data_IF_550852700480
#
_entry.id   IF_550852700480
#
_cell.length_a   1.000
_cell.length_b   1.000
_cell.length_c   1.000
_cell.angle_alpha   90.00
_cell.angle_beta   90.00
_cell.angle_gamma   90.00
#
_symmetry.space_group_name_H-M   'P 1'
#
loop_
_entity.id
_entity.type
_entity.pdbx_description
1 polymer ?
#
# COMPACT_ATOMS: atom_id res chain seq x y z
N UNK A 1 -21.22 1.29 13.19
CA UNK A 1 -20.19 2.44 12.64
C UNK A 1 -19.23 1.74 11.91
N UNK A 2 -18.76 2.61 10.46
CA UNK A 2 -17.89 2.22 9.57
C UNK A 2 -16.39 2.91 10.18
N UNK A 3 -16.12 1.71 10.67
CA UNK A 3 -14.75 2.34 11.02
C UNK A 3 -13.96 1.69 10.29
N UNK A 4 -12.76 2.49 10.16
CA UNK A 4 -11.33 2.36 9.55
C UNK A 4 -10.26 2.58 10.54
N UNK A 5 -8.85 2.06 10.14
CA UNK A 5 -7.55 2.73 10.73
C UNK A 5 -6.65 2.24 9.37
N UNK A 6 -5.78 3.77 10.09
CA UNK A 6 -4.47 3.33 9.01
C UNK A 6 -3.27 3.42 9.74
N UNK A 7 -2.42 2.54 9.41
CA UNK A 7 -0.95 2.31 10.02
C UNK A 7 -0.06 3.11 9.48
N UNK A 8 0.59 3.66 10.28
CA UNK A 8 1.34 4.41 10.12
C UNK A 8 3.04 4.49 10.83
N UNK A 9 3.96 4.60 9.88
CA UNK A 9 5.70 3.84 10.58
C UNK A 9 6.42 5.20 10.09
N UNK A 10 7.15 5.90 11.14
CA UNK A 10 8.16 6.55 11.16
C UNK A 10 9.24 6.25 9.86
N UNK A 11 9.57 6.68 9.12
CA UNK A 11 10.72 6.46 8.16
C UNK A 11 11.68 6.67 9.14
N UNK A 12 13.04 6.22 9.15
CA UNK A 12 13.94 6.14 9.37
C UNK A 12 15.09 6.42 8.49
N UNK A 13 16.30 7.19 8.50
CA UNK A 13 17.32 7.80 7.27
C UNK A 13 18.46 6.57 8.16
N UNK A 14 19.14 6.29 9.03
CA UNK A 14 20.12 5.71 9.55
C UNK A 14 19.57 4.91 10.73
N UNK A 15 20.03 3.69 10.28
CA UNK A 15 19.58 2.40 11.42
C UNK A 15 20.72 2.23 12.28
N UNK A 16 22.41 1.84 11.87
CA UNK A 16 23.30 1.54 12.41
C UNK A 16 23.73 2.10 13.80
N UNK A 17 23.07 3.35 13.97
CA UNK A 17 23.97 3.99 15.31
C UNK A 17 23.05 4.77 15.94
N UNK A 18 21.73 5.05 15.41
CA UNK A 18 20.54 5.73 15.97
C UNK A 18 20.06 5.30 17.69
N UNK A 19 20.25 5.76 18.38
CA UNK A 19 19.53 5.47 20.03
C UNK A 19 17.97 5.65 19.95
N UNK A 20 17.19 6.44 18.77
CA UNK A 20 15.94 6.16 18.21
C UNK A 20 15.65 5.02 17.71
N UNK A 21 16.58 4.13 17.11
CA UNK A 21 16.10 2.70 16.88
C UNK A 21 16.07 1.69 17.67
N UNK A 22 17.02 1.50 18.47
CA UNK A 22 16.99 0.89 20.16
C UNK A 22 15.41 0.83 20.46
N UNK A 23 14.99 2.78 20.63
CA UNK A 23 13.74 2.56 21.22
C UNK A 23 12.33 2.20 20.09
N UNK A 24 12.25 2.33 18.95
CA UNK A 24 11.62 1.80 17.81
C UNK A 24 11.39 0.26 17.92
N UNK A 25 12.43 -0.13 18.06
CA UNK A 25 12.33 -2.06 18.11
C UNK A 25 11.50 -2.68 19.37
N UNK A 26 11.72 -1.61 20.53
CA UNK A 26 11.07 -2.14 21.76
C UNK A 26 9.62 -1.21 22.43
N UNK A 27 9.59 -0.67 21.32
CA UNK A 27 7.66 0.05 21.52
C UNK A 27 6.87 -0.47 20.41
N UNK A 28 5.65 -1.20 21.54
CA UNK A 28 4.67 -1.68 21.07
C UNK A 28 3.67 -0.93 19.54
N UNK A 29 3.23 -1.37 18.63
CA UNK A 29 1.80 -0.78 18.08
C UNK A 29 1.26 0.21 19.27
N UNK A 30 0.41 1.63 19.10
CA UNK A 30 -0.26 2.48 19.71
C UNK A 30 -1.18 3.16 18.71
N UNK A 31 -2.26 4.02 19.44
CA UNK A 31 -2.85 4.52 19.13
C UNK A 31 -2.35 6.62 19.08
N UNK A 32 -1.94 6.68 17.65
CA UNK A 32 -1.59 7.94 17.75
C UNK A 32 -2.70 9.11 17.11
N UNK A 33 -3.73 8.37 16.97
CA UNK A 33 -4.65 9.69 17.06
C UNK A 33 -6.03 9.33 16.48
N UNK A 34 -6.96 10.16 16.19
CA UNK A 34 -8.31 9.59 15.74
C UNK A 34 -8.46 10.17 14.52
N UNK A 35 -9.28 10.54 13.48
CA UNK A 35 -9.81 11.12 12.42
C UNK A 35 -11.45 11.14 12.52
N UNK A 36 -11.97 12.34 12.78
CA UNK A 36 -13.05 12.84 13.13
C UNK A 36 -14.05 13.67 12.57
N UNK A 37 -14.94 13.96 12.00
CA UNK A 37 -15.95 14.32 11.47
C UNK A 37 -15.65 14.37 9.67
N UNK A 38 -15.43 13.10 9.32
CA UNK A 38 -14.74 12.34 8.17
C UNK A 38 -17.05 11.72 7.30
N UNK A 39 -17.26 12.86 6.65
CA UNK A 39 -19.25 11.75 6.11
C UNK A 39 -18.67 11.70 4.45
N UNK A 40 -19.02 10.61 4.06
CA UNK A 40 -18.91 10.29 2.74
C UNK A 40 -20.29 11.10 1.89
N UNK A 41 -20.12 11.59 0.47
CA UNK A 41 -20.60 11.74 -0.29
C UNK A 41 -22.04 11.66 -0.08
N UNK A 42 -22.28 10.66 0.31
CA UNK A 42 -23.92 10.06 0.80
C UNK A 42 -24.61 9.94 1.88
N UNK A 43 -23.62 11.11 2.73
CA UNK A 43 -23.57 11.45 4.01
C UNK A 43 -23.76 10.43 5.08
N UNK A 44 -22.98 9.16 4.98
CA UNK A 44 -22.53 8.19 6.30
C UNK A 44 -21.35 9.13 6.67
N UNK A 45 -21.24 9.06 7.93
CA UNK A 45 -19.83 9.64 8.86
C UNK A 45 -18.94 8.33 9.33
N UNK A 46 -18.10 8.32 9.13
CA UNK A 46 -16.78 7.39 9.21
C UNK A 46 -16.17 7.97 10.34
N UNK A 47 -15.37 6.54 11.13
CA UNK A 47 -14.33 7.06 12.38
C UNK A 47 -13.41 6.51 11.95
N UNK A 48 -12.29 7.29 11.74
CA UNK A 48 -10.99 6.73 11.68
C UNK A 48 -9.94 6.84 13.24
N UNK A 49 -9.46 5.69 12.78
CA UNK A 49 -7.82 5.58 13.89
C UNK A 49 -6.55 5.80 12.98
N UNK A 50 -5.44 6.54 13.38
CA UNK A 50 -4.15 6.40 12.94
C UNK A 50 -3.52 5.40 14.29
N UNK A 51 -3.28 4.56 13.67
CA UNK A 51 -2.57 3.28 14.75
C UNK A 51 -0.86 3.55 14.10
N UNK A 52 0.14 4.25 15.22
CA UNK A 52 1.70 3.73 14.92
C UNK A 52 2.32 2.49 15.24
N UNK A 53 2.87 1.98 14.17
CA UNK A 53 3.69 0.88 14.46
C UNK A 53 4.96 1.49 14.22
N UNK A 54 6.17 1.78 15.12
CA UNK A 54 7.27 2.45 15.14
C UNK A 54 8.42 1.66 14.50
N UNK A 55 8.36 0.19 14.17
CA UNK A 55 9.02 -0.33 13.64
C UNK A 55 8.68 -1.54 12.91
N UNK A 56 8.49 -2.08 11.45
CA UNK A 56 9.12 -3.53 11.17
C UNK A 56 10.25 -3.08 10.31
N UNK A 57 11.32 -4.02 10.63
CA UNK A 57 12.08 -3.88 10.22
C UNK A 57 12.49 -4.81 8.77
N UNK A 58 12.84 -3.80 8.26
CA UNK A 58 13.24 -4.59 6.78
C UNK A 58 14.06 -6.06 6.68
N UNK A 59 13.84 -6.88 6.15
CA UNK A 59 14.16 -8.42 6.21
C UNK A 59 15.46 -8.47 6.06
N UNK A 60 16.19 -7.77 5.95
CA UNK A 60 17.97 -7.89 6.00
C UNK A 60 18.44 -7.50 7.57
N UNK A 61 18.22 -7.74 8.57
CA UNK A 61 19.36 -7.63 9.34
C UNK A 61 19.05 -8.60 10.40
N UNK A 62 20.68 -8.71 10.72
CA UNK A 62 21.15 -10.15 10.98
C UNK A 62 21.01 -10.24 12.72
N UNK A 63 20.46 -9.58 13.20
CA UNK A 63 20.40 -9.26 14.48
C UNK A 63 18.69 -9.25 14.97
N UNK A 64 17.61 -9.80 14.21
CA UNK A 64 16.37 -9.69 14.66
C UNK A 64 15.55 -10.81 14.45
N UNK A 65 15.11 -11.14 15.92
CA UNK A 65 14.67 -12.94 15.32
C UNK A 65 13.24 -12.80 14.03
N UNK A 66 13.16 -13.91 13.88
CA UNK A 66 12.42 -14.25 12.93
C UNK A 66 11.06 -13.88 13.17
N UNK A 67 10.38 -14.10 14.56
CA UNK A 67 8.92 -14.18 14.98
C UNK A 67 8.65 -12.84 15.47
N UNK A 68 10.03 -11.47 15.26
CA UNK A 68 9.66 -9.78 15.82
C UNK A 68 8.88 -9.48 14.76
N UNK A 69 8.49 -9.49 13.76
CA UNK A 69 8.00 -9.07 12.58
C UNK A 69 6.41 -9.58 12.57
N UNK A 70 5.97 -10.85 13.22
CA UNK A 70 4.90 -11.46 13.61
C UNK A 70 4.66 -10.91 14.92
N UNK A 71 5.31 -10.89 15.90
CA UNK A 71 4.58 -10.50 17.32
C UNK A 71 4.45 -8.92 17.40
N UNK A 72 4.72 -7.75 16.00
CA UNK A 72 4.57 -6.45 15.89
C UNK A 72 2.91 -6.87 15.13
N UNK A 73 3.03 -7.52 14.24
CA UNK A 73 1.83 -7.82 13.16
C UNK A 73 0.60 -8.08 14.35
N UNK A 74 0.74 -9.16 15.20
CA UNK A 74 -0.45 -9.35 16.06
C UNK A 74 -0.86 -8.46 16.82
N UNK A 75 -0.04 -7.39 17.63
CA UNK A 75 0.26 -6.36 18.40
C UNK A 75 -0.88 -5.52 17.17
N UNK A 76 -0.89 -5.21 16.18
CA UNK A 76 -1.29 -4.20 15.34
C UNK A 76 -2.57 -4.47 15.05
N UNK A 77 -2.75 -6.12 15.17
CA UNK A 77 -4.13 -6.57 14.67
C UNK A 77 -4.60 -6.87 15.85
N UNK A 78 -4.36 -6.92 16.85
CA UNK A 78 -5.16 -6.90 18.39
C UNK A 78 -5.60 -5.40 18.38
N UNK A 79 -4.90 -4.48 18.76
CA UNK A 79 -5.41 -3.28 18.79
C UNK A 79 -6.41 -2.54 17.93
N UNK A 80 -6.58 -3.10 16.60
CA UNK A 80 -7.57 -2.82 15.79
C UNK A 80 -9.11 -3.30 15.70
N UNK A 81 -8.35 -4.68 16.20
CA UNK A 81 -9.89 -5.32 16.81
C UNK A 81 -10.63 -4.85 17.93
N UNK A 82 -9.41 -4.18 19.14
CA UNK A 82 -9.77 -3.66 20.03
C UNK A 82 -10.92 -2.34 19.75
N UNK A 83 -10.41 -1.76 18.95
CA UNK A 83 -11.07 -0.31 17.90
C UNK A 83 -12.26 -0.75 17.15
N UNK A 84 -12.56 -1.76 17.21
CA UNK A 84 -13.91 -2.44 15.88
C UNK A 84 -13.78 -1.75 14.76
N UNK A 85 -12.22 -1.86 14.19
CA UNK A 85 -11.46 -1.86 12.97
C UNK A 85 -12.30 -2.65 12.20
N UNK A 86 -12.88 -2.21 10.92
CA UNK A 86 -13.04 -3.25 9.72
C UNK A 86 -12.40 -3.36 8.84
N UNK A 87 -11.88 -2.28 8.03
CA UNK A 87 -10.40 -2.10 6.80
C UNK A 87 -9.36 -1.81 8.00
N UNK A 88 -8.43 -1.82 8.00
CA UNK A 88 -6.80 -0.80 7.84
C UNK A 88 -5.80 -1.10 6.63
N UNK A 89 -5.91 -0.03 6.59
CA UNK A 89 -5.39 0.54 5.72
C UNK A 89 -3.62 0.43 6.08
N UNK A 90 -2.45 -0.65 5.86
CA UNK A 90 -1.37 -0.63 6.11
C UNK A 90 -0.16 -0.04 5.33
N UNK A 91 -0.33 -0.07 4.37
CA UNK A 91 0.75 0.59 2.95
C UNK A 91 1.08 -1.03 2.63
N UNK A 92 1.94 -0.88 0.94
CA UNK A 92 2.41 -1.94 0.25
C UNK A 92 3.53 -2.80 1.13
N UNK A 93 4.60 -2.34 1.49
CA UNK A 93 5.91 -2.92 2.15
C UNK A 93 4.99 -3.69 3.40
N UNK A 94 4.56 -2.87 4.25
CA UNK A 94 3.79 -3.65 5.93
C UNK A 94 2.79 -4.62 5.75
N UNK A 95 2.08 -4.62 4.25
CA UNK A 95 0.94 -5.92 3.34
C UNK A 95 1.43 -7.22 3.16
N UNK A 96 2.83 -6.77 3.10
CA UNK A 96 3.66 -7.95 2.29
C UNK A 96 4.15 -8.59 3.81
N UNK A 97 4.64 -8.00 4.14
CA UNK A 97 4.95 -8.62 6.36
C UNK A 97 3.73 -8.85 6.49
N UNK A 98 2.78 -8.28 6.65
CA UNK A 98 1.47 -8.62 7.59
C UNK A 98 0.39 -10.19 6.92
N UNK A 99 0.35 -9.82 5.70
CA UNK A 99 -0.94 -10.63 5.16
C UNK A 99 -0.28 -12.25 5.19
N UNK A 100 0.68 -12.26 5.20
CA UNK A 100 0.45 -13.99 5.11
C UNK A 100 0.50 -14.64 6.34
N UNK A 101 0.06 -14.04 7.44
CA UNK A 101 0.61 -13.98 8.74
C UNK A 101 -0.92 -14.32 9.30
N UNK A 102 -1.38 -12.39 8.49
CA UNK A 102 -2.84 -11.91 9.29
C UNK A 102 -4.19 -13.18 8.68
N UNK A 103 -3.88 -13.68 7.54
CA UNK A 103 -5.11 -14.06 6.86
C UNK A 103 -5.66 -15.41 7.19
N UNK A 104 -4.72 -15.85 7.56
CA UNK A 104 -4.87 -17.75 8.35
C UNK A 104 -5.06 -17.29 9.85
N UNK A 105 -5.02 -16.36 10.42
CA UNK A 105 -5.37 -16.63 12.10
C UNK A 105 -6.07 -15.60 12.80
N UNK A 106 -6.66 -14.43 11.84
CA UNK A 106 -7.72 -13.58 12.91
C UNK A 106 -9.26 -12.91 11.93
N UNK A 107 -9.10 -13.50 10.95
CA UNK A 107 -10.20 -13.66 10.06
C UNK A 107 -10.87 -11.49 9.57
N UNK A 108 -10.16 -11.05 10.84
CA UNK A 108 -10.18 -9.33 10.90
C UNK A 108 -9.38 -8.32 11.49
N UNK A 109 -9.00 -7.03 11.03
CA UNK A 109 -9.86 -6.47 9.88
C UNK A 109 -9.44 -7.07 8.65
N UNK A 110 -9.74 -6.22 8.24
CA UNK A 110 -9.36 -6.74 6.30
C UNK A 110 -8.42 -5.57 6.02
N UNK A 111 -7.32 -6.62 5.23
CA UNK A 111 -5.65 -6.03 5.33
C UNK A 111 -6.36 -5.00 3.92
N UNK A 112 -5.42 -3.45 3.57
CA UNK A 112 -5.67 -3.28 2.41
C UNK A 112 -4.13 -2.73 2.19
N UNK A 113 -3.02 -3.03 1.15
CA UNK A 113 -2.32 -2.11 0.84
C UNK A 113 -2.33 -0.69 0.64
N UNK A 114 -3.56 -0.24 -0.03
CA UNK A 114 -3.78 0.71 -0.89
C UNK A 114 -3.30 1.01 -2.14
N UNK A 115 -3.36 0.00 -2.90
CA UNK A 115 -2.68 -0.42 -4.01
C UNK A 115 -3.82 -0.17 -5.43
N UNK A 116 -4.93 -0.46 -5.07
CA UNK A 116 -5.63 -0.03 -6.00
C UNK A 116 -6.36 1.16 -5.82
N UNK A 117 -6.15 1.72 -4.96
CA UNK A 117 -6.55 3.34 -4.70
C UNK A 117 -5.52 4.07 -5.37
N UNK A 118 -4.10 3.55 -5.16
CA UNK A 118 -3.45 4.48 -5.76
C UNK A 118 -3.22 4.26 -7.24
N UNK A 119 -3.49 3.26 -7.56
CA UNK A 119 -3.81 3.23 -9.37
C UNK A 119 -4.95 4.08 -9.58
N UNK A 120 -5.88 4.06 -9.18
CA UNK A 120 -7.10 5.06 -9.59
C UNK A 120 -6.84 6.26 -9.12
N UNK A 121 -6.25 6.96 -8.45
CA UNK A 121 -5.30 8.20 -8.66
C UNK A 121 -4.49 8.02 -9.68
N UNK A 122 -3.78 7.85 -10.17
CA UNK A 122 -3.02 7.48 -10.88
C UNK A 122 -3.50 7.99 -12.43
N UNK A 123 -4.39 6.56 -12.66
CA UNK A 123 -5.52 6.64 -14.09
C UNK A 123 -6.29 8.18 -14.07
N UNK A 124 -6.85 8.79 -12.48
CA UNK A 124 -7.16 9.91 -13.04
C UNK A 124 -6.49 10.75 -13.26
N UNK A 125 -5.28 10.99 -12.70
CA UNK A 125 -4.08 12.16 -13.10
C UNK A 125 -3.43 12.08 -14.19
N UNK A 126 -3.77 11.04 -15.47
CA UNK A 126 -3.56 10.93 -16.51
C UNK A 126 -4.49 10.89 -17.70
N UNK A 127 -5.39 11.20 -16.98
CA UNK A 127 -6.82 11.98 -17.44
C UNK A 127 -6.93 13.09 -18.00
N UNK A 128 -6.52 13.56 -16.35
CA UNK A 128 -6.73 15.14 -16.26
C UNK A 128 -5.75 16.41 -16.69
N UNK A 129 -4.29 15.59 -16.41
CA UNK A 129 -3.20 16.10 -16.72
C UNK A 129 -2.67 16.75 -18.31
N UNK A 130 -3.08 15.48 -19.19
CA UNK A 130 -2.75 16.50 -21.03
C UNK A 130 -3.85 16.88 -21.05
N UNK A 131 -5.44 16.82 -20.51
CA UNK A 131 -6.30 17.58 -20.97
C UNK A 131 -6.04 19.25 -20.75
N UNK A 132 -5.82 19.35 -19.64
CA UNK A 132 -4.86 20.68 -18.87
C UNK A 132 -3.79 21.19 -20.04
N UNK A 133 -3.66 20.51 -20.82
CA UNK A 133 -2.36 20.89 -21.86
C UNK A 133 -2.84 20.96 -22.94
N UNK A 134 -4.15 20.63 -23.49
CA UNK A 134 -4.36 20.84 -24.72
C UNK A 134 -3.78 19.17 -25.31
N UNK A 135 -3.31 18.62 -24.97
CA UNK A 135 -2.76 17.40 -25.31
C UNK A 135 -3.66 15.85 -25.22
N UNK A 136 -4.17 15.62 -26.51
CA UNK A 136 -4.94 14.46 -26.70
C UNK A 136 -4.30 13.60 -25.98
N UNK A 137 -5.03 12.41 -25.24
CA UNK A 137 -4.57 11.18 -24.88
C UNK A 137 -4.16 10.17 -25.38
N UNK A 138 -4.21 10.17 -26.86
CA UNK A 138 -3.72 9.45 -27.61
C UNK A 138 -2.51 9.65 -28.13
N UNK A 139 -1.66 10.85 -28.21
CA UNK A 139 -0.44 11.48 -28.62
C UNK A 139 0.28 11.23 -26.99
N UNK A 140 -0.22 10.67 -25.97
CA UNK A 140 0.39 10.59 -24.77
C UNK A 140 1.30 9.39 -24.83
N UNK A 141 2.50 9.51 -24.27
CA UNK A 141 3.40 8.01 -24.76
C UNK A 141 3.45 7.96 -22.83
N UNK A 142 2.84 6.66 -22.37
CA UNK A 142 3.11 6.90 -20.38
C UNK A 142 4.18 5.52 -20.62
N UNK A 143 5.25 5.24 -19.18
CA UNK A 143 6.49 4.59 -19.22
C UNK A 143 6.55 4.19 -17.33
N UNK A 144 6.02 3.04 -17.54
CA UNK A 144 5.55 2.38 -16.01
C UNK A 144 6.41 1.86 -15.48
N UNK A 145 7.73 2.59 -14.52
CA UNK A 145 8.92 1.85 -14.35
C UNK A 145 8.53 1.34 -13.00
N UNK A 146 8.95 0.02 -12.85
CA UNK A 146 8.39 -1.43 -11.82
C UNK A 146 7.42 -1.64 -11.92
N UNK A 147 7.18 -1.91 -13.33
CA UNK A 147 5.84 -2.87 -13.96
C UNK A 147 5.81 -3.99 -13.07
N UNK A 148 6.82 -4.73 -12.49
CA UNK A 148 6.93 -6.26 -11.73
C UNK A 148 5.90 -6.17 -10.71
N UNK A 149 6.45 -5.31 -9.85
CA UNK A 149 5.58 -4.51 -8.60
C UNK A 149 4.10 -4.11 -8.40
N UNK A 150 3.47 -4.75 -7.19
CA UNK A 150 2.12 -4.88 -7.42
C UNK A 150 1.20 -3.39 -7.81
N UNK A 151 1.62 -2.54 -6.95
CA UNK A 151 1.12 -1.32 -7.63
C UNK A 151 1.69 -0.64 -9.24
N UNK A 152 2.57 -1.22 -10.06
CA UNK A 152 3.35 -1.03 -10.84
C UNK A 152 2.34 -1.84 -12.54
N UNK A 153 2.03 -3.46 -11.66
CA UNK A 153 1.50 -4.45 -12.50
C UNK A 153 -0.26 -3.62 -12.63
N UNK A 154 -0.80 -3.11 -11.56
CA UNK A 154 -2.35 -2.47 -11.55
C UNK A 154 -1.92 -1.35 -12.61
N UNK A 155 -1.39 -0.44 -12.09
CA UNK A 155 -1.10 0.50 -13.32
C UNK A 155 -0.85 0.38 -14.59
N UNK A 156 0.02 -0.97 -15.32
CA UNK A 156 0.18 -1.21 -16.11
C UNK A 156 -1.18 -1.60 -17.07
N UNK A 157 -2.29 -2.73 -16.42
CA UNK A 157 -3.44 -2.79 -16.61
C UNK A 157 -4.31 -2.14 -16.49
N UNK A 158 -4.57 -1.31 -16.03
CA UNK A 158 -5.57 -0.07 -16.28
C UNK A 158 -5.03 0.85 -16.86
N UNK A 159 -4.20 1.06 -17.49
CA UNK A 159 -3.83 1.80 -18.37
C UNK A 159 -3.55 1.05 -19.69
N UNK A 160 -3.41 0.48 -19.95
CA UNK A 160 -3.12 -0.18 -20.97
C UNK A 160 -5.02 -0.36 -21.64
N UNK A 161 -5.70 -0.07 -21.14
CA UNK A 161 -7.01 0.04 -22.36
C UNK A 161 -7.58 1.36 -22.46
N UNK A 162 -6.62 2.17 -22.22
CA UNK A 162 -6.96 4.09 -22.42
C UNK A 162 -5.41 4.43 -23.05
N UNK A 163 -4.50 3.86 -23.20
CA UNK A 163 -3.32 4.62 -23.96
C UNK A 163 -3.31 3.49 -25.41
N UNK A 164 -2.54 4.47 -26.46
CA UNK A 164 -2.02 3.93 -27.31
C UNK A 164 -0.42 3.51 -27.44
N UNK A 165 0.07 4.32 -26.42
CA UNK A 165 1.16 4.10 -26.32
C UNK A 165 2.43 3.79 -24.41
N UNK A 166 2.08 2.32 -24.19
CA UNK A 166 2.35 2.01 -22.98
C UNK A 166 4.05 1.36 -23.07
N UNK A 167 5.14 1.43 -22.07
CA UNK A 167 6.06 1.23 -22.49
C UNK A 167 6.59 0.64 -20.87
N UNK A 168 6.86 -0.51 -20.27
CA UNK A 168 6.44 -1.40 -19.42
C UNK A 168 8.34 -1.16 -19.07
N UNK A 169 8.63 -1.30 -17.52
CA UNK A 169 10.12 -1.15 -17.36
C UNK A 169 10.14 -1.85 -16.09
N UNK A 170 11.61 -2.49 -16.15
CA UNK A 170 11.40 -3.19 -14.64
C UNK A 170 13.08 -4.08 -14.66
N UNK A 171 12.54 -4.88 -13.49
CA UNK A 171 14.18 -5.96 -13.53
C UNK A 171 13.97 -7.13 -13.90
N UNK A 172 12.10 -8.12 -14.20
CA UNK A 172 12.86 -9.48 -14.64
C UNK A 172 11.66 -9.51 -15.62
N UNK A 173 12.27 -10.05 -16.80
CA UNK A 173 12.08 -10.31 -18.13
C UNK A 173 10.77 -11.26 -17.85
N UNK A 174 10.90 -12.57 -17.39
CA UNK A 174 9.74 -13.56 -17.34
C UNK A 174 8.81 -12.74 -17.05
N UNK A 175 8.77 -11.87 -15.87
CA UNK A 175 7.45 -10.88 -15.52
C UNK A 175 7.00 -9.94 -16.56
N UNK A 176 8.21 -9.30 -16.91
CA UNK A 176 7.58 -8.41 -17.71
C UNK A 176 6.36 -8.99 -19.07
N UNK A 177 6.86 -10.25 -19.59
CA UNK A 177 6.53 -10.99 -20.66
C UNK A 177 5.18 -11.40 -20.50
N UNK A 178 4.92 -11.86 -19.28
CA UNK A 178 3.71 -12.66 -18.88
C UNK A 178 2.29 -11.32 -18.83
N UNK A 179 2.83 -10.33 -18.14
CA UNK A 179 2.21 -9.07 -17.99
C UNK A 179 1.65 -8.59 -19.39
N UNK A 180 3.21 -8.42 -20.21
CA UNK A 180 2.58 -7.64 -21.63
C UNK A 180 1.80 -8.44 -22.69
N UNK A 181 1.93 -9.60 -22.52
CA UNK A 181 0.79 -10.81 -23.16
C UNK A 181 -0.68 -10.64 -23.06
N UNK A 182 -0.94 -10.49 -21.25
CA UNK A 182 -1.95 -10.85 -20.77
C UNK A 182 -2.32 -9.09 -20.90
N UNK A 183 -2.10 -8.04 -20.76
CA UNK A 183 -2.03 -6.78 -21.48
C UNK A 183 -2.45 -6.91 -23.13
N UNK A 184 -2.11 -7.62 -24.05
CA UNK A 184 -1.94 -7.38 -25.14
C UNK A 184 -3.68 -8.74 -25.34
N UNK A 185 -3.32 -9.67 -25.23
CA UNK A 185 -4.63 -10.49 -24.67
C UNK A 185 -5.55 -9.91 -24.24
N UNK A 186 -5.98 -8.83 -23.21
CA UNK A 186 -7.30 -8.11 -22.76
C UNK A 186 -7.42 -7.48 -23.46
N UNK A 187 -6.67 -6.01 -23.86
CA UNK A 187 -7.09 -4.78 -23.96
C UNK A 187 -6.72 -4.80 -25.98
N UNK A 188 -6.11 -6.02 -26.67
CA UNK A 188 -5.93 -5.47 -27.92
C UNK A 188 -4.34 -4.48 -28.27
#
# INVERSE_FOLDING_TARGET
MNSFAILVQPRLSSVSHNPGYQILTRTSAFLAGSLEGLVSLSGHEMQGWVICLPLIPAQNQDTIPGDFNYQQASKVIALSRKLGVKILGVGESVFEELAPNAASKYGFPILSSGNVYRACIIRSLLRQVPKCRGIPLSQVKVVVVGASGALGRLCAQVLAGELRNLVLVGISEKEFGLLATQILYETG
#
